data_IF_385865385100
#
_entry.id   IF_385865385100
#
_cell.length_a   1.000
_cell.length_b   1.000
_cell.length_c   1.000
_cell.angle_alpha   90.00
_cell.angle_beta   90.00
_cell.angle_gamma   90.00
#
_symmetry.space_group_name_H-M   'P 1'
#
loop_
_entity.id
_entity.type
_entity.pdbx_description
1 polymer ?
#
# COMPACT_ATOMS: atom_id res chain seq x y z
N UNK A 1 -9.41 8.60 12.48
CA UNK A 1 -8.81 8.45 10.83
C UNK A 1 -6.86 8.20 11.50
N UNK A 2 -6.85 6.85 11.02
CA UNK A 2 -4.70 6.12 11.43
C UNK A 2 -4.20 5.88 10.23
N UNK A 3 -3.25 6.11 10.20
CA UNK A 3 -2.79 5.88 8.86
C UNK A 3 -1.09 5.09 9.07
N UNK A 4 -0.74 4.48 7.89
CA UNK A 4 1.08 3.63 8.48
C UNK A 4 1.77 4.57 6.77
N UNK A 5 2.42 5.03 6.62
CA UNK A 5 3.30 5.30 6.09
C UNK A 5 5.45 5.16 6.60
N UNK A 6 5.92 5.88 5.74
CA UNK A 6 7.31 5.70 5.77
C UNK A 6 8.06 6.10 7.46
N UNK A 7 7.35 7.19 7.94
CA UNK A 7 7.29 7.64 9.13
C UNK A 7 6.48 7.04 10.83
N UNK A 8 5.69 6.36 9.48
CA UNK A 8 4.34 5.38 11.31
C UNK A 8 4.51 4.18 10.95
N UNK A 9 5.24 3.09 11.06
CA UNK A 9 5.58 1.45 9.88
C UNK A 9 4.14 0.99 10.69
N UNK A 10 3.58 1.26 11.91
CA UNK A 10 2.34 0.33 12.76
C UNK A 10 1.07 1.43 13.05
N UNK A 11 0.14 0.75 12.90
CA UNK A 11 -0.92 1.08 13.22
C UNK A 11 -2.13 0.17 14.25
N UNK A 12 -3.23 0.72 14.95
CA UNK A 12 -3.97 -0.17 15.41
C UNK A 12 -3.68 -1.19 15.91
N UNK A 13 -2.42 -1.35 17.19
CA UNK A 13 -1.80 -2.72 17.58
C UNK A 13 -1.22 -3.68 16.79
N UNK A 14 -0.54 -3.25 15.62
CA UNK A 14 -0.11 -4.08 14.62
C UNK A 14 -0.79 -4.97 13.84
N UNK A 15 -2.16 -4.19 13.75
CA UNK A 15 -3.05 -4.55 12.81
C UNK A 15 -3.30 -4.26 11.09
N UNK A 16 -2.19 -2.78 10.83
CA UNK A 16 -2.14 -2.27 10.48
C UNK A 16 -0.40 -1.89 10.15
N UNK A 17 0.06 -2.83 9.20
CA UNK A 17 1.83 -2.19 9.37
C UNK A 17 2.18 -2.20 7.88
N UNK A 18 3.75 -0.87 8.16
CA UNK A 18 4.40 -1.21 6.25
C UNK A 18 5.55 -1.43 6.73
N UNK A 19 6.47 -1.58 6.01
CA UNK A 19 7.47 -2.04 5.58
C UNK A 19 8.84 -1.25 5.48
N UNK A 20 8.18 0.01 5.89
CA UNK A 20 9.58 0.66 5.30
C UNK A 20 10.02 0.93 3.74
N UNK A 21 10.08 2.46 3.61
CA UNK A 21 10.52 2.57 2.48
C UNK A 21 11.88 1.80 2.39
N UNK A 22 11.78 1.08 0.83
CA UNK A 22 13.31 0.24 0.89
C UNK A 22 13.28 0.28 -0.57
N UNK A 23 14.23 0.44 -0.92
CA UNK A 23 14.96 0.10 -2.49
C UNK A 23 14.70 -1.09 -2.56
N UNK A 24 14.47 -1.85 -3.96
CA UNK A 24 14.39 -3.10 -3.81
C UNK A 24 15.72 -3.93 -3.72
N UNK A 25 15.70 -5.13 -2.95
CA UNK A 25 16.94 -5.95 -2.34
C UNK A 25 16.81 -6.92 -3.46
N UNK A 26 18.12 -7.40 -3.83
CA UNK A 26 18.11 -9.05 -5.33
C UNK A 26 17.18 -9.59 -3.86
N UNK A 27 16.13 -10.74 -4.82
CA UNK A 27 15.69 -11.63 -4.41
C UNK A 27 14.08 -11.54 -3.59
N UNK A 28 13.60 -9.86 -3.28
CA UNK A 28 12.53 -9.64 -3.15
C UNK A 28 11.66 -9.51 -4.45
N UNK A 29 10.50 -10.01 -4.46
CA UNK A 29 9.28 -9.59 -5.17
C UNK A 29 8.81 -7.68 -5.28
N UNK A 30 9.09 -6.98 -3.75
CA UNK A 30 8.12 -5.88 -3.90
C UNK A 30 9.24 -5.40 -3.16
N UNK A 31 9.42 -3.85 -3.76
CA UNK A 31 10.62 -2.76 -2.68
C UNK A 31 9.73 -2.30 -1.04
N UNK A 32 8.78 -2.03 -1.66
CA UNK A 32 7.94 -1.76 -0.15
C UNK A 32 6.79 -2.28 -0.18
N UNK A 33 5.84 -2.78 0.96
CA UNK A 33 4.56 -3.37 1.43
C UNK A 33 3.73 -3.32 2.70
N UNK A 34 2.43 -3.09 2.17
CA UNK A 34 1.77 -2.43 3.01
C UNK A 34 1.08 -4.19 3.57
N UNK A 35 0.61 -4.25 4.75
CA UNK A 35 0.02 -5.38 5.21
C UNK A 35 -1.74 -4.60 6.32
N UNK A 36 -2.72 -5.86 6.11
CA UNK A 36 -3.30 -5.25 6.77
C UNK A 36 -4.13 -6.57 7.46
N UNK A 37 -3.78 -7.03 8.84
CA UNK A 37 -4.39 -8.00 9.26
C UNK A 37 -5.94 -7.81 9.96
N UNK A 38 -6.89 -8.32 8.95
CA UNK A 38 -8.56 -7.84 8.98
C UNK A 38 -9.29 -8.96 10.40
N UNK A 39 -8.53 -9.63 10.68
CA UNK A 39 -8.79 -10.36 12.11
C UNK A 39 -8.49 -9.48 13.38
N UNK A 40 -7.80 -8.61 13.23
CA UNK A 40 -7.25 -7.96 14.34
C UNK A 40 -8.00 -6.40 14.19
N UNK A 41 -8.23 -5.92 12.55
CA UNK A 41 -8.68 -4.72 12.51
C UNK A 41 -10.54 -4.32 13.49
N UNK A 42 -10.06 -3.10 14.37
CA UNK A 42 -10.76 -2.19 15.14
C UNK A 42 -12.30 -2.87 14.21
N UNK A 43 -13.60 -2.84 14.87
CA UNK A 43 -14.54 -3.09 14.21
C UNK A 43 -15.17 -1.70 13.62
N UNK A 44 -14.72 -0.60 14.25
CA UNK A 44 -15.15 1.09 13.96
C UNK A 44 -14.33 1.46 12.31
N UNK A 45 -13.29 0.33 12.16
CA UNK A 45 -12.89 0.82 10.74
C UNK A 45 -13.58 -0.21 9.64
N UNK A 46 -14.49 1.09 9.04
CA UNK A 46 -15.06 0.51 7.59
C UNK A 46 -14.36 0.23 6.51
N UNK A 47 -13.04 1.48 6.65
CA UNK A 47 -12.89 1.80 5.21
C UNK A 47 -11.22 1.67 5.36
N UNK A 48 -10.59 1.01 4.58
CA UNK A 48 -9.13 1.55 4.42
C UNK A 48 -9.19 1.93 2.93
N UNK A 49 -8.24 3.24 2.80
CA UNK A 49 -7.27 3.82 1.67
C UNK A 49 -6.15 3.31 1.35
N UNK A 50 -5.84 2.62 0.16
CA UNK A 50 -4.17 2.22 -0.44
C UNK A 50 -3.66 3.84 -1.29
N UNK A 51 -2.72 4.43 -0.73
CA UNK A 51 -2.28 5.93 -1.14
C UNK A 51 -1.23 5.40 -1.65
N UNK A 52 -0.67 6.20 -2.87
CA UNK A 52 0.94 5.74 -3.31
C UNK A 52 1.27 7.44 -3.61
N UNK A 53 2.29 7.87 -2.96
CA UNK A 53 2.81 9.09 -3.33
C UNK A 53 4.57 9.25 -3.99
N UNK A 54 4.72 10.22 -4.72
CA UNK A 54 6.00 10.21 -5.33
C UNK A 54 6.44 11.19 -4.71
N UNK A 55 7.82 10.73 -3.36
CA UNK A 55 8.38 11.63 -2.85
C UNK A 55 9.47 12.94 -3.59
N UNK A 56 9.38 14.18 -3.64
CA UNK A 56 10.29 14.96 -4.12
C UNK A 56 9.53 15.85 -5.18
N UNK A 57 10.12 16.37 -6.12
CA UNK A 57 9.83 17.04 -7.71
C UNK A 57 9.90 16.32 -8.57
N UNK A 58 8.86 15.43 -8.06
CA UNK A 58 7.81 14.40 -9.40
C UNK A 58 6.51 13.96 -9.21
N UNK A 59 6.29 13.46 -10.60
CA UNK A 59 5.06 12.48 -10.72
C UNK A 59 4.94 11.33 -10.87
N UNK A 60 3.82 10.65 -10.28
CA UNK A 60 3.56 9.32 -10.59
C UNK A 60 4.01 8.86 -11.74
N UNK A 61 3.81 9.44 -12.91
CA UNK A 61 3.56 9.15 -14.51
C UNK A 61 5.35 8.83 -14.44
N UNK A 62 5.93 9.56 -13.83
CA UNK A 62 7.42 9.42 -14.16
C UNK A 62 8.25 8.38 -13.98
N UNK A 63 7.44 7.48 -13.17
CA UNK A 63 8.14 6.20 -12.41
C UNK A 63 7.50 5.01 -13.78
N UNK A 64 8.83 5.06 -14.56
CA UNK A 64 9.33 3.58 -15.21
C UNK A 64 8.99 2.28 -14.45
N UNK A 65 8.06 1.73 -15.58
CA UNK A 65 7.56 0.20 -15.15
C UNK A 65 7.11 0.29 -13.37
N UNK A 66 6.57 1.09 -12.65
CA UNK A 66 6.14 1.37 -11.33
C UNK A 66 4.86 0.54 -11.85
N UNK A 67 4.16 -0.62 -10.41
CA UNK A 67 3.53 -1.52 -10.29
C UNK A 67 3.11 -1.50 -8.94
N UNK A 68 1.56 -1.69 -8.47
CA UNK A 68 1.39 -1.87 -7.63
C UNK A 68 0.58 -3.10 -7.46
N UNK A 69 0.60 -4.10 -6.54
CA UNK A 69 0.17 -5.62 -6.34
C UNK A 69 -0.69 -5.52 -5.52
N UNK A 70 -2.40 -6.01 -4.92
CA UNK A 70 -2.75 -6.61 -4.16
C UNK A 70 -2.87 -7.88 -4.02
N UNK A 71 -2.31 -8.45 -2.84
CA UNK A 71 -1.88 -10.21 -2.51
C UNK A 71 -3.10 -9.89 -1.66
N UNK A 72 -3.22 -11.33 -1.13
CA UNK A 72 -4.70 -12.41 -0.44
C UNK A 72 -3.22 -13.05 0.62
N UNK A 73 -3.58 -12.87 1.53
CA UNK A 73 -2.39 -14.28 2.52
C UNK A 73 -1.57 -13.96 2.43
N UNK A 74 0.05 -14.45 3.57
CA UNK A 74 1.05 -14.68 3.27
C UNK A 74 1.56 -15.37 2.38
N UNK A 75 0.70 -16.06 1.66
CA UNK A 75 1.18 -16.80 0.09
C UNK A 75 1.26 -16.44 -1.21
N UNK A 76 0.74 -15.10 -1.03
CA UNK A 76 0.99 -14.42 -1.84
C UNK A 76 -0.13 -14.54 -3.31
N UNK A 77 -1.35 -15.01 -3.12
CA UNK A 77 -1.90 -14.92 -3.87
C UNK A 77 -2.36 -13.47 -4.69
N UNK A 78 -2.31 -13.12 -5.96
CA UNK A 78 -2.37 -11.97 -6.15
C UNK A 78 -3.53 -11.87 -7.22
N UNK A 79 -4.45 -10.76 -6.01
CA UNK A 79 -6.00 -10.33 -6.27
C UNK A 79 -5.84 -9.39 -7.69
N UNK A 80 -5.17 -8.39 -7.79
CA UNK A 80 -4.79 -7.29 -8.67
C UNK A 80 -3.39 -6.42 -8.87
N UNK A 81 -3.27 -6.06 -10.13
CA UNK A 81 -2.64 -5.45 -10.30
C UNK A 81 -2.58 -4.00 -11.02
N UNK A 82 -1.77 -2.98 -10.88
CA UNK A 82 -2.15 -1.90 -10.89
C UNK A 82 -0.78 -0.90 -11.83
N UNK A 83 -0.81 -0.29 -12.70
CA UNK A 83 0.76 0.61 -12.78
C UNK A 83 -0.04 1.77 -12.40
N UNK A 84 1.22 2.55 -12.04
CA UNK A 84 1.59 3.45 -11.35
C UNK A 84 2.01 5.32 -12.29
N UNK A 85 1.94 4.30 -13.49
CA UNK A 85 2.62 5.39 -14.91
C UNK A 85 1.22 6.73 -15.00
N UNK A 86 0.36 5.97 -14.66
CA UNK A 86 -1.33 6.78 -15.58
C UNK A 86 -1.61 7.86 -14.42
N UNK A 87 -1.22 8.02 -13.22
CA UNK A 87 -1.43 9.03 -13.04
C UNK A 87 -0.76 10.99 -13.20
N UNK A 88 -1.27 11.59 -12.76
CA UNK A 88 -1.18 13.07 -13.52
C UNK A 88 -0.34 14.30 -12.44
N UNK A 89 -0.87 13.35 -11.09
CA UNK A 89 -0.54 13.85 -10.26
C UNK A 89 0.66 13.45 -9.15
N UNK A 90 1.15 13.44 -8.40
CA UNK A 90 2.37 13.46 -7.36
C UNK A 90 1.64 12.34 -6.19
N UNK A 91 0.19 11.98 -6.13
CA UNK A 91 -0.35 11.11 -4.89
C UNK A 91 -1.47 10.39 -6.00
N UNK A 92 -1.59 9.31 -5.29
CA UNK A 92 -2.77 8.48 -6.14
C UNK A 92 -3.50 7.69 -4.97
N UNK A 93 -5.08 7.57 -5.40
CA UNK A 93 -5.71 6.61 -4.30
C UNK A 93 -5.73 5.13 -4.95
N UNK A 94 -4.56 4.08 -4.76
CA UNK A 94 -4.96 2.85 -5.99
C UNK A 94 -5.57 1.87 -5.70
N UNK A 95 -5.78 2.20 -4.46
CA UNK A 95 -7.28 0.64 -3.92
C UNK A 95 -7.70 1.25 -3.10
N UNK A 96 -9.21 0.67 -2.78
CA UNK A 96 -9.91 1.06 -1.50
C UNK A 96 -10.24 -0.19 -1.24
N UNK A 97 -10.94 -0.47 0.65
CA UNK A 97 -11.40 -1.57 1.16
C UNK A 97 -12.47 -0.95 1.63
N UNK A 98 -14.02 -1.60 1.69
CA UNK A 98 -15.12 -1.28 2.65
C UNK A 98 -15.41 -2.13 3.10
N UNK A 99 -15.62 -2.05 4.44
CA UNK A 99 -16.25 -3.17 5.45
C UNK A 99 -17.69 -3.32 4.74
N UNK A 100 -18.29 -4.57 4.43
CA UNK A 100 -19.61 -4.74 4.08
C UNK A 100 -20.08 -5.39 5.49
N UNK A 101 -21.20 -5.22 5.82
CA UNK A 101 -22.33 -5.90 7.05
C UNK A 101 -22.37 -6.91 6.90
#
# INVERSE_FOLDING_TARGET
>A
VDAVFYNNLSAFNGSVGHSGDKKLADGKAYSESVWVNLTKLPQQVVLIIFVVAAYGDCMLKDVTGGKISVLEDWVGYRLKESKIERAMADVDAVFMMKRTA
#
